data_IF_511554289498
#
_entry.id   IF_511554289498
#
_cell.length_a   1.000
_cell.length_b   1.000
_cell.length_c   1.000
_cell.angle_alpha   90.00
_cell.angle_beta   90.00
_cell.angle_gamma   90.00
#
_symmetry.space_group_name_H-M   'P 1'
#
loop_
_entity.id
_entity.type
_entity.pdbx_description
1 polymer ?
#
# COMPACT_ATOMS: atom_id res chain seq x y z
N UNK A 1 4.64 -43.22 24.72
CA UNK A 1 4.50 -41.72 23.84
C UNK A 1 4.53 -42.64 22.88
N UNK A 2 2.85 -42.07 22.42
CA UNK A 2 1.94 -42.68 20.93
C UNK A 2 2.82 -41.52 19.88
N UNK A 3 2.79 -41.91 18.98
CA UNK A 3 3.62 -41.89 17.54
C UNK A 3 2.54 -40.34 16.84
N UNK A 4 1.56 -39.41 17.79
CA UNK A 4 1.03 -38.44 17.06
C UNK A 4 2.14 -37.36 16.39
N UNK A 5 3.30 -37.18 17.25
CA UNK A 5 4.24 -36.49 16.08
C UNK A 5 5.03 -36.84 15.23
N UNK A 6 4.56 -38.13 14.36
CA UNK A 6 5.06 -38.88 13.66
C UNK A 6 4.46 -38.12 12.26
N UNK A 7 4.89 -38.84 11.21
CA UNK A 7 4.42 -38.53 9.91
C UNK A 7 3.37 -37.83 10.01
N UNK A 8 2.27 -37.92 10.46
CA UNK A 8 0.98 -36.89 10.66
C UNK A 8 1.29 -35.71 11.29
N UNK A 9 2.47 -35.36 12.01
CA UNK A 9 2.94 -33.89 12.29
C UNK A 9 3.14 -33.33 11.48
N UNK A 10 4.75 -33.95 10.52
CA UNK A 10 4.86 -33.04 9.79
C UNK A 10 3.81 -33.24 8.56
N UNK A 11 3.10 -33.90 7.88
CA UNK A 11 2.08 -33.75 7.05
C UNK A 11 1.47 -32.57 7.57
N UNK A 12 0.56 -32.47 8.89
CA UNK A 12 -0.19 -31.27 9.21
C UNK A 12 1.09 -30.11 8.79
N UNK A 13 1.87 -29.89 9.49
CA UNK A 13 3.00 -28.97 9.55
C UNK A 13 2.85 -28.31 7.77
N UNK A 14 3.75 -29.04 6.90
CA UNK A 14 3.52 -29.10 5.55
C UNK A 14 2.39 -28.25 5.15
N UNK A 15 1.04 -28.73 5.63
CA UNK A 15 -0.48 -28.22 5.47
C UNK A 15 -0.64 -26.83 5.68
N UNK A 16 -0.27 -26.73 6.91
CA UNK A 16 -0.32 -25.17 7.79
C UNK A 16 0.60 -24.54 7.05
N UNK A 17 1.90 -24.73 6.51
CA UNK A 17 2.81 -23.59 6.16
C UNK A 17 2.07 -23.51 4.53
N UNK A 18 1.68 -24.50 3.59
CA UNK A 18 0.92 -23.98 2.40
C UNK A 18 -0.26 -23.22 2.61
N UNK A 19 -0.83 -23.70 3.45
CA UNK A 19 -2.17 -22.56 4.03
C UNK A 19 -1.53 -20.75 3.97
N UNK A 20 -0.46 -21.35 4.81
CA UNK A 20 0.18 -19.46 5.76
C UNK A 20 0.85 -19.38 4.33
N UNK A 21 1.30 -19.74 3.78
CA UNK A 21 1.94 -19.02 1.83
C UNK A 21 0.72 -18.65 1.05
N UNK A 22 -0.52 -19.49 1.29
CA UNK A 22 -1.33 -19.22 0.23
C UNK A 22 -1.69 -17.57 0.79
N UNK A 23 -1.98 -17.28 1.81
CA UNK A 23 -2.85 -16.49 2.45
C UNK A 23 -1.28 -15.48 2.31
N UNK A 24 -0.23 -15.27 2.77
CA UNK A 24 0.47 -14.35 1.95
C UNK A 24 0.35 -13.80 1.02
N UNK A 25 0.57 -14.69 -0.15
CA UNK A 25 0.50 -14.60 -1.59
C UNK A 25 -0.68 -13.90 -2.35
N UNK A 26 -1.90 -14.15 -1.62
CA UNK A 26 -2.98 -13.32 -2.03
C UNK A 26 -3.12 -12.02 -1.63
N UNK A 27 -2.65 -11.79 -0.20
CA UNK A 27 -3.36 -10.30 0.41
C UNK A 27 -1.93 -9.84 0.04
N UNK A 28 -0.74 -10.15 -0.27
CA UNK A 28 0.62 -9.27 -1.07
C UNK A 28 -0.08 -9.16 -2.54
N UNK A 29 -0.48 -9.89 -2.82
CA UNK A 29 -1.08 -9.39 -4.72
C UNK A 29 -2.48 -8.57 -4.61
N UNK A 30 -2.85 -8.61 -3.62
CA UNK A 30 -4.07 -7.83 -3.43
C UNK A 30 -3.81 -6.14 -3.18
N UNK A 31 -2.83 -6.48 -1.86
CA UNK A 31 -2.21 -4.83 -1.45
C UNK A 31 -1.07 -4.23 -2.73
N UNK A 32 -0.49 -4.76 -3.47
CA UNK A 32 0.00 -4.48 -4.58
C UNK A 32 -0.91 -4.06 -6.00
N UNK A 33 -1.81 -4.64 -6.29
CA UNK A 33 -2.91 -4.25 -6.90
C UNK A 33 -3.41 -2.74 -6.83
N UNK A 34 -3.66 -2.82 -5.22
CA UNK A 34 -4.40 -1.39 -4.48
C UNK A 34 -3.15 -0.16 -5.06
N UNK A 35 -2.58 -0.91 -4.42
CA UNK A 35 -1.37 0.54 -4.52
C UNK A 35 -0.96 0.82 -5.74
N UNK A 36 -0.74 -0.15 -6.93
CA UNK A 36 -1.12 0.05 -8.06
C UNK A 36 -2.10 0.88 -8.74
N UNK A 37 -3.43 0.62 -8.60
CA UNK A 37 -4.31 1.51 -8.55
C UNK A 37 -4.58 3.11 -8.01
N UNK A 38 -4.23 3.54 -6.89
CA UNK A 38 -3.89 4.33 -6.16
C UNK A 38 -2.71 5.06 -7.04
N UNK A 39 -1.87 4.46 -6.52
CA UNK A 39 -0.54 5.79 -7.46
C UNK A 39 -0.79 5.82 -8.43
N UNK A 40 -2.00 4.83 -9.84
CA UNK A 40 -2.10 5.77 -10.56
C UNK A 40 -3.69 7.00 -10.82
N UNK A 41 -4.22 6.83 -9.30
CA UNK A 41 -5.52 7.94 -8.92
C UNK A 41 -4.99 9.26 -8.49
N UNK A 42 -4.59 10.17 -10.14
CA UNK A 42 -4.15 11.35 -9.39
C UNK A 42 -5.47 12.18 -8.89
N UNK A 43 -5.30 13.16 -7.56
CA UNK A 43 -6.50 13.79 -6.87
C UNK A 43 -6.42 14.61 -8.42
N UNK A 44 -7.23 15.11 -9.04
CA UNK A 44 -8.14 15.99 -9.94
C UNK A 44 -8.31 17.15 -9.13
N UNK A 45 -7.94 18.62 -9.22
CA UNK A 45 -8.40 19.83 -9.06
C UNK A 45 -10.05 20.37 -9.70
N UNK A 46 -11.15 19.74 -9.30
CA UNK A 46 -12.20 20.23 -9.62
C UNK A 46 -12.59 21.53 -9.60
N UNK A 47 -12.18 22.60 -8.93
CA UNK A 47 -12.17 23.74 -8.79
C UNK A 47 -10.59 24.47 -7.92
N UNK A 48 -9.85 24.99 -9.27
CA UNK A 48 -9.12 25.78 -8.71
C UNK A 48 -9.13 27.25 -7.96
N UNK A 49 -10.30 27.79 -8.67
CA UNK A 49 -10.83 28.72 -7.81
C UNK A 49 -11.29 29.24 -6.39
N UNK A 50 -11.63 27.18 -5.82
CA UNK A 50 -11.68 27.39 -4.55
C UNK A 50 -10.72 27.19 -3.72
N UNK A 51 -9.63 26.47 -3.84
CA UNK A 51 -8.47 26.75 -3.36
C UNK A 51 -8.15 28.16 -3.03
N UNK A 52 -7.99 28.34 -1.50
CA UNK A 52 -8.16 30.01 -0.91
C UNK A 52 -6.33 29.52 -0.53
N UNK A 53 -5.74 30.48 -1.31
CA UNK A 53 -4.15 30.53 -1.50
C UNK A 53 -4.22 31.92 -0.12
N UNK A 54 -4.07 31.65 1.03
CA UNK A 54 -3.76 32.21 2.21
C UNK A 54 -2.10 32.21 2.30
N UNK A 55 -1.69 32.83 1.39
CA UNK A 55 0.05 33.32 1.35
C UNK A 55 0.12 34.62 1.79
N UNK A 56 0.25 34.92 2.90
CA UNK A 56 0.76 35.94 3.71
C UNK A 56 2.24 36.69 3.27
N UNK A 57 2.66 35.72 3.02
CA UNK A 57 3.83 36.16 1.88
C UNK A 57 4.46 35.55 0.73
N UNK A 58 3.24 35.69 -0.33
CA UNK A 58 3.33 34.84 -1.66
C UNK A 58 4.41 35.66 -2.74
N UNK A 59 4.50 37.24 -2.48
CA UNK A 59 5.04 38.08 -2.86
C UNK A 59 6.92 37.57 -2.80
N UNK A 60 7.00 37.54 -2.13
CA UNK A 60 8.26 37.23 -2.01
C UNK A 60 9.04 36.26 -2.54
N UNK A 61 8.16 35.38 -3.06
CA UNK A 61 8.88 34.60 -4.06
C UNK A 61 8.82 34.19 -5.55
N UNK A 62 8.01 35.34 -5.96
CA UNK A 62 7.75 35.15 -7.41
C UNK A 62 8.67 36.82 -7.67
N UNK A 63 9.23 37.67 -6.88
CA UNK A 63 10.78 38.34 -7.30
C UNK A 63 12.03 37.52 -7.39
N UNK A 64 11.73 36.55 -6.86
CA UNK A 64 13.66 35.58 -6.71
C UNK A 64 13.66 34.73 -8.14
N UNK A 65 12.33 34.54 -8.75
CA UNK A 65 12.45 34.07 -9.82
C UNK A 65 12.61 34.53 -11.38
N UNK A 66 12.47 35.56 -11.21
CA UNK A 66 12.79 36.47 -12.13
C UNK A 66 14.09 37.51 -12.41
N UNK A 67 15.20 36.96 -11.87
CA UNK A 67 16.49 37.79 -11.30
C UNK A 67 17.39 36.39 -12.24
#
# INVERSE_FOLDING_TARGET
MDRLFGINGIAGLLIAVVVLLSLVGIFGTCAVKIQQKQATNFYKIESQNSIEQNVKDASVYYKNAKE
#
